data_IF_768930252293
#
_entry.id   IF_768930252293
#
_cell.length_a   1.000
_cell.length_b   1.000
_cell.length_c   1.000
_cell.angle_alpha   90.00
_cell.angle_beta   90.00
_cell.angle_gamma   90.00
#
_symmetry.space_group_name_H-M   'P 1'
#
loop_
_entity.id
_entity.type
_entity.pdbx_description
1 polymer ?
#
# COMPACT_ATOMS: atom_id res chain seq x y z
N UNK A 1 21.51 16.05 3.01
CA UNK A 1 21.66 14.56 2.71
C UNK A 1 20.61 14.03 1.98
N UNK A 2 21.36 12.99 1.38
CA UNK A 2 19.76 12.24 0.64
C UNK A 2 19.90 11.00 1.21
N UNK A 3 18.96 10.77 2.56
CA UNK A 3 17.89 10.37 3.04
C UNK A 3 17.61 8.60 2.50
N UNK A 4 17.01 8.30 1.44
CA UNK A 4 16.60 7.27 0.57
C UNK A 4 16.37 7.86 -1.21
N UNK A 5 17.08 6.77 -1.70
CA UNK A 5 17.84 6.46 -2.80
C UNK A 5 16.32 5.48 -3.33
N UNK A 6 15.43 6.22 -4.60
CA UNK A 6 14.20 5.16 -5.03
C UNK A 6 14.62 5.06 -6.51
N UNK A 7 15.35 3.75 -7.14
CA UNK A 7 15.50 3.32 -8.46
C UNK A 7 14.40 2.76 -8.74
N UNK A 8 13.64 3.64 -9.85
CA UNK A 8 12.41 3.29 -10.19
C UNK A 8 13.02 2.25 -11.12
N UNK A 9 14.14 2.10 -11.57
CA UNK A 9 14.40 0.72 -12.48
C UNK A 9 14.91 -0.62 -12.03
N UNK A 10 15.11 -0.95 -10.39
CA UNK A 10 14.97 -2.38 -10.00
C UNK A 10 13.89 -3.03 -10.09
N UNK A 11 13.38 -3.62 -11.18
CA UNK A 11 12.40 -4.30 -11.41
C UNK A 11 12.87 -5.60 -11.26
N UNK A 12 12.25 -7.24 -10.21
CA UNK A 12 12.54 -8.16 -9.57
C UNK A 12 11.57 -8.75 -9.15
N UNK A 13 10.33 -8.12 -8.70
CA UNK A 13 9.21 -8.61 -7.27
C UNK A 13 7.50 -7.97 -7.94
N UNK A 14 8.24 -6.90 -8.92
CA UNK A 14 6.81 -6.03 -9.31
C UNK A 14 6.09 -6.72 -10.77
N UNK A 15 6.04 -7.74 -11.57
CA UNK A 15 5.60 -8.55 -12.44
C UNK A 15 4.44 -9.50 -12.16
N UNK A 16 4.40 -10.19 -10.88
CA UNK A 16 3.49 -11.26 -10.15
C UNK A 16 2.62 -10.16 -9.76
N UNK A 17 3.04 -8.97 -9.33
CA UNK A 17 1.98 -8.57 -8.32
C UNK A 17 0.92 -7.73 -9.25
N UNK A 18 0.76 -7.41 -10.38
CA UNK A 18 0.34 -6.54 -11.01
C UNK A 18 -0.88 -7.71 -11.92
N UNK A 19 -0.76 -8.61 -11.60
CA UNK A 19 -1.68 -9.71 -12.21
C UNK A 19 -2.44 -10.79 -11.21
N UNK A 20 -1.66 -11.28 -10.31
CA UNK A 20 -1.75 -11.79 -9.12
C UNK A 20 -3.04 -11.36 -8.62
N UNK A 21 -2.66 -10.67 -7.80
CA UNK A 21 -3.84 -9.98 -6.63
C UNK A 21 -4.90 -8.78 -6.87
N UNK A 22 -5.97 -9.62 -6.35
CA UNK A 22 -7.10 -8.75 -7.14
C UNK A 22 -7.78 -7.67 -5.81
N UNK A 23 -6.80 -7.06 -5.88
CA UNK A 23 -6.48 -5.89 -5.53
C UNK A 23 -5.99 -4.73 -6.74
N UNK A 24 -6.35 -3.46 -7.24
CA UNK A 24 -5.95 -2.52 -7.45
C UNK A 24 -4.39 -2.39 -7.32
N UNK A 25 -3.68 -2.82 -7.40
CA UNK A 25 -2.24 -1.97 -7.12
C UNK A 25 -1.34 -1.29 -8.68
N UNK A 26 -1.14 -0.15 -8.18
CA UNK A 26 -0.82 0.41 -9.26
C UNK A 26 0.82 0.63 -9.03
N UNK A 27 1.24 0.31 -8.34
CA UNK A 27 2.83 0.47 -8.76
C UNK A 27 3.13 -0.03 -7.56
N UNK A 28 4.59 -0.82 -7.56
CA UNK A 28 5.40 -0.97 -6.68
C UNK A 28 7.34 -0.87 -6.67
N UNK A 29 7.24 0.34 -5.86
CA UNK A 29 9.25 0.60 -6.15
C UNK A 29 10.04 0.25 -4.68
N UNK A 30 11.11 -0.16 -5.44
CA UNK A 30 12.18 -0.73 -4.44
C UNK A 30 12.96 0.11 -3.69
N UNK A 31 13.39 0.42 -2.54
CA UNK A 31 14.24 1.41 -2.25
C UNK A 31 15.63 0.77 -1.22
N UNK A 32 16.94 1.23 -1.26
CA UNK A 32 18.09 1.14 -0.66
C UNK A 32 18.33 -0.57 -2.08
N UNK A 33 19.09 -1.26 -1.79
CA UNK A 33 19.19 -2.84 -2.10
C UNK A 33 17.99 -3.78 -1.68
N UNK A 34 16.90 -3.49 -2.46
CA UNK A 34 15.78 -3.82 -2.04
C UNK A 34 15.13 -4.70 -0.57
N UNK A 35 15.47 -4.11 0.74
CA UNK A 35 15.12 -3.79 2.02
C UNK A 35 13.60 -3.39 2.28
N UNK A 36 13.40 -2.20 1.46
CA UNK A 36 12.24 -1.69 1.36
C UNK A 36 11.42 -1.24 -0.05
N UNK A 37 10.14 -1.69 0.27
CA UNK A 37 9.22 -1.37 -1.02
C UNK A 37 8.26 -0.37 -0.42
N UNK A 38 8.25 0.87 -1.20
CA UNK A 38 6.76 1.48 -1.80
C UNK A 38 5.78 0.97 -2.54
N UNK A 39 4.38 1.02 -1.94
CA UNK A 39 3.29 0.25 -2.60
C UNK A 39 2.24 1.09 -3.06
N UNK A 40 1.35 1.54 -4.07
CA UNK A 40 0.35 2.12 -4.47
C UNK A 40 -0.19 1.32 -4.61
N UNK A 41 -1.69 1.52 -4.03
CA UNK A 41 -3.12 0.76 -4.12
C UNK A 41 -3.88 1.24 -3.96
N UNK A 42 -4.94 0.83 -4.94
CA UNK A 42 -6.47 1.64 -4.95
C UNK A 42 -6.73 0.53 -4.03
N UNK A 43 -7.78 0.97 -2.81
CA UNK A 43 -8.54 0.32 -1.78
C UNK A 43 -9.95 0.15 -2.67
N UNK A 44 -10.30 -1.32 -2.52
CA UNK A 44 -11.68 -1.51 -3.11
C UNK A 44 -12.27 -1.86 -1.83
N UNK A 45 -13.94 -1.73 -2.16
CA UNK A 45 -14.96 -1.63 -1.11
C UNK A 45 -14.66 -3.17 -0.23
N UNK A 46 -14.27 -4.25 -0.69
CA UNK A 46 -13.97 -5.53 -0.07
C UNK A 46 -12.82 -5.49 0.76
N UNK A 47 -11.84 -4.61 0.66
CA UNK A 47 -10.63 -4.69 1.63
C UNK A 47 -10.74 -4.51 2.88
N UNK A 48 -9.88 -5.07 3.64
CA UNK A 48 -10.21 -5.09 5.17
C UNK A 48 -10.47 -3.53 5.74
N UNK A 49 -9.03 -2.75 4.65
CA UNK A 49 -8.87 -1.24 5.44
C UNK A 49 -10.32 -0.21 5.22
N UNK A 50 -10.97 -0.64 3.86
CA UNK A 50 -11.86 -0.01 3.48
C UNK A 50 -13.22 0.43 4.54
N UNK A 51 -13.26 2.00 5.03
CA UNK A 51 -14.01 2.53 5.68
C UNK A 51 -13.12 3.12 7.54
N UNK A 52 -12.28 2.54 7.62
CA UNK A 52 -11.41 2.37 8.79
C UNK A 52 -10.61 3.47 8.86
N UNK A 53 -10.61 4.47 10.06
CA UNK A 53 -9.11 5.03 10.38
C UNK A 53 -7.91 4.30 9.97
N UNK A 54 -7.24 5.72 9.66
CA UNK A 54 -5.54 5.21 9.53
C UNK A 54 -5.37 4.66 11.39
N UNK A 55 -5.61 5.52 12.16
CA UNK A 55 -5.15 5.06 13.40
C UNK A 55 -5.58 3.89 14.34
N UNK A 56 -6.77 2.90 13.29
CA UNK A 56 -7.55 1.81 13.92
C UNK A 56 -7.25 0.64 12.50
N UNK A 57 -6.07 1.10 12.02
CA UNK A 57 -5.82 -0.31 10.97
C UNK A 57 -4.32 -0.59 12.24
N UNK A 58 -4.71 -2.62 12.15
CA UNK A 58 -3.57 -2.88 12.46
C UNK A 58 -1.99 -3.04 11.50
N UNK A 59 -1.53 -1.94 10.74
CA UNK A 59 -0.27 -1.91 10.33
C UNK A 59 1.00 -2.87 10.94
N UNK A 60 1.49 -3.61 10.32
CA UNK A 60 2.76 -3.70 10.26
C UNK A 60 3.86 -2.95 11.39
N UNK A 61 4.76 -3.19 11.85
CA UNK A 61 5.44 -2.11 12.79
C UNK A 61 6.82 -1.90 11.22
N UNK A 62 6.76 -2.07 10.59
CA UNK A 62 7.99 -1.79 9.37
C UNK A 62 7.19 -1.31 8.36
N UNK A 63 5.63 -0.51 8.80
CA UNK A 63 4.92 -0.49 7.54
C UNK A 63 4.51 1.33 8.22
N UNK A 64 4.16 2.31 6.91
CA UNK A 64 4.05 3.28 7.10
C UNK A 64 3.08 4.30 5.95
N UNK A 65 2.33 4.59 6.35
CA UNK A 65 1.58 5.01 5.45
C UNK A 65 2.61 6.21 4.64
N UNK A 66 2.78 6.88 3.71
CA UNK A 66 3.57 7.93 3.19
C UNK A 66 2.50 8.99 2.80
N UNK A 67 0.97 8.79 2.28
CA UNK A 67 0.10 9.45 1.66
C UNK A 67 -1.56 8.81 1.39
N UNK A 68 -2.76 9.05 1.39
CA UNK A 68 -3.60 8.96 0.52
C UNK A 68 -4.42 9.98 -0.49
N UNK A 69 -4.22 9.64 -1.44
CA UNK A 69 -5.26 10.11 -2.63
C UNK A 69 -6.71 9.72 -2.56
N UNK A 70 -7.20 10.72 -2.41
CA UNK A 70 -8.92 10.60 -2.12
C UNK A 70 -9.60 11.84 -3.22
N UNK A 71 -9.47 10.79 -4.64
CA UNK A 71 -10.13 11.01 -6.08
C UNK A 71 -9.10 11.80 -6.37
N UNK A 72 -9.20 13.13 -6.52
CA UNK A 72 -7.79 13.84 -7.44
C UNK A 72 -7.28 15.02 -6.31
N UNK A 73 -6.96 14.64 -4.64
CA UNK A 73 -6.64 15.13 -3.92
C UNK A 73 -5.65 14.71 -3.10
N UNK A 74 -4.48 15.03 -2.95
CA UNK A 74 -4.03 14.34 -2.03
C UNK A 74 -3.58 15.07 -0.66
N UNK A 75 -3.56 13.80 0.51
CA UNK A 75 -4.33 14.22 1.57
C UNK A 75 -3.36 13.71 2.14
N UNK A 76 -2.41 14.51 3.44
CA UNK A 76 -1.44 14.04 4.63
C UNK A 76 -2.26 13.14 5.40
N UNK A 77 -1.21 12.27 5.65
CA UNK A 77 -2.04 10.65 6.48
C UNK A 77 -1.69 11.39 7.89
N UNK A 78 -3.03 11.51 8.56
CA UNK A 78 -3.59 11.02 9.85
C UNK A 78 -4.01 10.46 10.35
N UNK A 79 -3.93 9.82 12.00
CA UNK A 79 -4.54 9.12 12.45
C UNK A 79 -6.30 9.05 12.04
N UNK A 80 -6.89 10.30 12.46
CA UNK A 80 -8.03 10.40 12.15
C UNK A 80 -8.28 10.34 10.64
N UNK A 81 -7.60 10.30 9.80
CA UNK A 81 -8.05 10.01 7.99
C UNK A 81 -8.40 8.93 8.19
N UNK A 82 -9.79 8.84 7.17
CA UNK A 82 -10.56 7.85 7.18
C UNK A 82 -10.50 7.18 5.63
N UNK A 83 -10.26 5.63 5.86
CA UNK A 83 -9.88 5.06 4.27
C UNK A 83 -10.82 4.83 3.62
N UNK A 84 -11.53 5.21 2.30
CA UNK A 84 -12.92 4.85 1.31
C UNK A 84 -12.27 4.20 0.38
N UNK A 85 -13.07 3.36 -0.05
CA UNK A 85 -13.60 2.91 -1.49
C UNK A 85 -13.38 3.53 -2.90
N UNK A 86 -12.17 3.51 -3.36
CA UNK A 86 -11.15 4.24 -4.57
C UNK A 86 -10.14 4.68 -4.29
N UNK A 87 -10.28 5.53 -2.87
CA UNK A 87 -8.99 6.21 -2.23
C UNK A 87 -7.99 5.12 -2.73
N UNK A 88 -6.30 6.23 -3.08
CA UNK A 88 -5.34 5.21 -3.79
C UNK A 88 -4.42 5.63 -2.18
N UNK A 89 -3.71 4.59 -1.46
CA UNK A 89 -3.28 4.78 -0.26
C UNK A 89 -1.34 4.37 -0.71
N UNK A 90 -0.36 5.13 -0.39
CA UNK A 90 1.01 4.79 -0.77
C UNK A 90 1.58 4.38 0.75
N UNK A 91 1.93 3.06 0.78
CA UNK A 91 2.35 2.45 1.87
C UNK A 91 4.04 2.36 1.62
N UNK A 92 4.60 2.60 2.79
CA UNK A 92 6.44 2.50 2.69
C UNK A 92 6.24 0.93 3.29
N UNK A 93 6.88 -0.02 3.34
CA UNK A 93 6.99 -1.68 3.69
C UNK A 93 8.52 -1.93 3.60
N UNK A 94 8.86 -2.25 4.71
CA UNK A 94 10.14 -3.48 4.75
C UNK A 94 9.63 -4.61 3.97
N UNK A 95 10.70 -5.30 3.32
CA UNK A 95 10.19 -6.46 2.42
C UNK A 95 9.55 -7.57 3.76
N UNK A 96 9.70 -7.97 4.78
CA UNK A 96 9.43 -8.82 5.89
C UNK A 96 8.09 -9.05 5.68
N UNK A 97 7.52 -7.50 5.65
CA UNK A 97 6.06 -7.47 6.31
C UNK A 97 5.19 -6.72 4.71
N UNK A 98 5.53 -7.05 3.52
CA UNK A 98 5.45 -7.04 1.75
C UNK A 98 4.04 -8.03 2.00
N UNK A 99 4.34 -9.31 2.69
CA UNK A 99 2.91 -10.21 2.61
C UNK A 99 1.59 -9.92 3.55
N UNK A 100 1.98 -9.33 4.75
CA UNK A 100 0.90 -8.84 5.09
C UNK A 100 0.21 -7.42 4.92
N UNK A 101 1.34 -6.32 4.70
CA UNK A 101 0.55 -5.31 3.57
C UNK A 101 -0.43 -5.98 2.36
N UNK A 102 0.08 -7.06 1.45
CA UNK A 102 -1.04 -7.96 0.75
C UNK A 102 -2.19 -8.33 1.27
N UNK A 103 -2.38 -9.04 2.80
CA UNK A 103 -3.23 -9.25 3.28
C UNK A 103 -4.00 -7.73 3.63
N UNK A 104 -3.74 -7.23 3.86
CA UNK A 104 -4.35 -5.74 4.29
C UNK A 104 -5.80 -4.84 2.99
N UNK A 105 -4.97 -5.30 1.84
CA UNK A 105 -5.04 -4.68 0.48
C UNK A 105 -5.87 -6.06 -0.32
N UNK A 106 -5.71 -7.54 0.38
CA UNK A 106 -6.56 -7.89 -0.56
C UNK A 106 -8.06 -7.91 -0.36
N UNK A 107 -8.76 -8.37 -1.27
CA UNK A 107 -10.36 -8.47 -1.46
C UNK A 107 -10.50 -10.50 -0.72
N UNK A 108 -11.90 -9.91 0.37
CA UNK A 108 -11.85 -11.04 0.79
C UNK A 108 -12.56 -11.55 -0.88
N UNK A 109 -12.44 -12.81 -0.93
CA UNK A 109 -12.76 -13.82 -1.91
C UNK A 109 -14.42 -14.61 -1.15
N UNK A 110 -15.04 -14.36 -0.67
CA UNK A 110 -16.25 -14.37 -0.07
C UNK A 110 -17.32 -13.92 -0.63
N UNK A 111 -16.86 -13.90 -2.18
CA UNK A 111 -19.01 -13.64 -2.65
C UNK A 111 -18.34 -14.90 -4.29
N UNK A 112 -18.85 -16.20 -4.33
CA UNK A 112 -19.05 -16.72 -5.10
C UNK A 112 -20.19 -18.43 -4.20
#
# INVERSE_FOLDING_TARGET
DVDAYINPRATTVSSILRHIRHGRVRGVYSIGDAEAEVIEAQVLSTSPISGQRIRDIDFPEGVKVGGVRKGSEVVKPSGSLRIDEGDVIVLFCMMPDVPEVERLLQVSIDFF
#
